data_IF_949772425141
#
_entry.id   IF_949772425141
#
_cell.length_a   1.000
_cell.length_b   1.000
_cell.length_c   1.000
_cell.angle_alpha   90.00
_cell.angle_beta   90.00
_cell.angle_gamma   90.00
#
_symmetry.space_group_name_H-M   'P 1'
#
loop_
_entity.id
_entity.type
_entity.pdbx_description
1 polymer ?
#
# COMPACT_ATOMS: atom_id res chain seq x y z
N UNK A 1 -10.25 5.43 -1.38
CA UNK A 1 -8.79 5.19 -2.45
C UNK A 1 -7.70 3.79 -1.48
N UNK A 2 -7.61 3.03 -2.78
CA UNK A 2 -7.18 1.42 -2.61
C UNK A 2 -5.10 2.09 -2.91
N UNK A 3 -4.79 2.01 -2.06
CA UNK A 3 -3.11 1.49 -1.96
C UNK A 3 -2.56 0.22 -2.18
N UNK A 4 -1.28 0.60 -2.68
CA UNK A 4 -0.48 -0.77 -2.75
C UNK A 4 0.15 -0.86 -1.54
N UNK A 5 0.59 -2.54 -1.28
CA UNK A 5 1.21 -3.02 0.23
C UNK A 5 3.34 -2.11 -0.36
N UNK A 6 3.80 -1.62 0.99
CA UNK A 6 4.85 -1.61 0.92
C UNK A 6 5.98 -3.03 0.88
N UNK A 7 7.31 -2.52 0.50
CA UNK A 7 8.19 -3.80 0.67
C UNK A 7 7.71 -4.91 0.00
N UNK A 8 7.48 -4.77 -1.16
CA UNK A 8 7.26 -6.01 -2.43
C UNK A 8 8.40 -6.13 -3.92
N UNK A 9 9.06 -4.54 -3.62
CA UNK A 9 9.60 -4.38 -4.80
C UNK A 9 11.24 -4.78 -4.62
N UNK A 10 11.79 -4.96 -3.52
CA UNK A 10 13.55 -5.01 -3.23
C UNK A 10 13.55 -6.06 -2.37
N UNK A 11 14.77 -6.64 -2.06
CA UNK A 11 14.92 -7.87 -1.17
C UNK A 11 13.69 -8.73 -0.87
N UNK A 12 13.42 -9.42 -2.47
CA UNK A 12 12.23 -10.12 -2.47
C UNK A 12 12.74 -11.76 -1.44
N UNK A 13 13.99 -12.20 -2.30
CA UNK A 13 14.90 -13.40 -2.18
C UNK A 13 15.19 -13.80 -0.56
N UNK A 14 15.16 -12.65 0.10
CA UNK A 14 15.56 -12.94 1.75
C UNK A 14 14.00 -13.14 2.74
N UNK A 15 13.01 -12.68 1.65
CA UNK A 15 11.25 -12.84 2.27
C UNK A 15 10.78 -14.29 2.46
N UNK A 16 10.41 -14.56 3.09
CA UNK A 16 8.99 -16.04 3.22
C UNK A 16 8.28 -15.62 1.84
N UNK A 17 7.84 -16.91 1.36
CA UNK A 17 6.94 -17.32 0.14
C UNK A 17 5.68 -16.51 0.59
N UNK A 18 5.15 -16.95 2.46
CA UNK A 18 3.72 -16.33 2.79
C UNK A 18 3.87 -15.11 3.10
N UNK A 19 5.09 -14.48 3.20
CA UNK A 19 4.96 -12.98 3.40
C UNK A 19 4.63 -12.62 2.27
N UNK A 20 5.51 -13.02 1.18
CA UNK A 20 5.21 -12.15 0.02
C UNK A 20 4.06 -12.33 -0.72
N UNK A 21 3.84 -13.83 -0.89
CA UNK A 21 2.14 -13.77 -0.62
C UNK A 21 1.03 -12.50 -0.31
N UNK A 22 1.27 -12.72 1.11
CA UNK A 22 0.48 -11.51 1.71
C UNK A 22 0.85 -10.00 1.37
N UNK A 23 2.05 -9.89 0.76
CA UNK A 23 1.99 -8.35 0.07
C UNK A 23 1.67 -8.40 -1.38
N UNK A 24 0.44 -9.37 -1.49
CA UNK A 24 0.20 -9.16 -3.35
C UNK A 24 -0.57 -8.36 -3.44
N UNK A 25 -1.82 -7.94 -2.01
CA UNK A 25 -3.59 -7.51 -1.95
C UNK A 25 -2.95 -5.79 -1.92
N UNK A 26 -3.84 -5.10 -2.22
CA UNK A 26 -4.23 -3.79 -2.17
C UNK A 26 -4.81 -3.73 -0.56
N UNK A 27 -4.45 -2.37 -0.02
CA UNK A 27 -5.39 -2.09 0.94
C UNK A 27 -5.90 -0.62 1.23
N UNK A 28 -6.96 -0.17 1.99
CA UNK A 28 -7.28 1.28 2.14
C UNK A 28 -6.28 2.21 2.37
N UNK A 29 -6.25 3.41 2.11
CA UNK A 29 -5.82 4.73 2.64
C UNK A 29 -6.52 4.70 4.38
N UNK A 30 -5.07 4.60 5.64
CA UNK A 30 -5.95 4.91 6.90
C UNK A 30 -6.58 6.30 7.01
N UNK A 31 -7.61 6.30 7.78
CA UNK A 31 -8.83 7.36 8.13
C UNK A 31 -7.76 8.74 8.03
N UNK A 32 -6.82 8.48 8.80
CA UNK A 32 -5.52 9.74 9.39
C UNK A 32 -5.60 10.67 8.12
N UNK A 33 -4.72 9.68 6.88
CA UNK A 33 -4.17 10.44 5.88
C UNK A 33 -5.54 10.68 4.98
N UNK A 34 -6.31 10.16 5.01
CA UNK A 34 -7.66 10.27 3.61
C UNK A 34 -7.60 12.37 3.49
N UNK A 35 -7.66 12.70 4.49
CA UNK A 35 -8.16 14.06 4.12
C UNK A 35 -6.94 15.30 3.33
N UNK A 36 -5.51 14.50 3.99
CA UNK A 36 -4.24 15.10 3.21
C UNK A 36 -4.09 14.62 1.72
N UNK A 37 -4.48 13.29 1.48
CA UNK A 37 -4.70 12.82 -0.32
C UNK A 37 -5.87 12.99 -0.81
N UNK A 38 -6.92 13.37 -0.11
CA UNK A 38 -7.78 14.05 -0.64
C UNK A 38 -7.59 15.64 -1.33
N UNK A 39 -7.13 16.42 -0.57
CA UNK A 39 -5.92 17.53 -0.83
C UNK A 39 -5.18 17.92 -1.74
N UNK A 40 -4.50 16.72 -1.87
CA UNK A 40 -3.28 16.36 -2.75
C UNK A 40 -3.86 15.97 -4.02
N UNK A 41 -5.17 15.10 -4.42
CA UNK A 41 -5.51 14.85 -5.74
C UNK A 41 -6.39 15.40 -6.03
N UNK A 42 -6.74 16.80 -5.54
CA UNK A 42 -7.87 17.16 -5.67
C UNK A 42 -9.06 16.77 -6.68
N UNK A 43 -9.45 15.75 -6.07
CA UNK A 43 -10.99 15.09 -6.50
C UNK A 43 -12.01 15.84 -6.20
N UNK A 44 -12.33 16.36 -7.35
CA UNK A 44 -13.67 17.43 -7.53
C UNK A 44 -14.94 16.35 -7.47
#
# INVERSE_FOLDING_TARGET
>A
LKRKRMNKSHILTKKTTKRKRQLRGTTTVHSADVAGVKRMLRES
#
